data_IF_688048092968
#
_entry.id   IF_688048092968
#
_cell.length_a   1.000
_cell.length_b   1.000
_cell.length_c   1.000
_cell.angle_alpha   90.00
_cell.angle_beta   90.00
_cell.angle_gamma   90.00
#
_symmetry.space_group_name_H-M   'P 1'
#
loop_
_entity.id
_entity.type
_entity.pdbx_description
1 polymer ?
#
# COMPACT_ATOMS: atom_id res chain seq x y z
N UNK A 1 -8.61 29.46 19.72
CA UNK A 1 -9.22 27.82 19.89
C UNK A 1 -10.53 28.48 20.17
N UNK A 2 -10.50 28.75 21.11
CA UNK A 2 -11.96 29.12 21.69
C UNK A 2 -13.23 29.60 20.44
N UNK A 3 -13.12 30.35 19.99
CA UNK A 3 -13.46 31.38 18.71
C UNK A 3 -13.65 30.96 18.04
N UNK A 4 -12.25 30.31 17.28
CA UNK A 4 -12.81 28.91 16.33
C UNK A 4 -13.55 28.03 16.76
N UNK A 5 -13.17 27.50 17.89
CA UNK A 5 -14.49 25.93 17.73
C UNK A 5 -15.71 26.48 18.19
N UNK A 6 -16.01 27.92 18.69
CA UNK A 6 -17.45 28.75 18.42
C UNK A 6 -18.07 28.95 16.93
N UNK A 7 -16.96 29.40 15.73
CA UNK A 7 -17.05 29.21 14.48
C UNK A 7 -17.06 27.69 13.75
N UNK A 8 -17.48 26.92 14.28
CA UNK A 8 -17.02 25.71 13.72
C UNK A 8 -18.56 24.91 14.44
N UNK A 9 -19.34 25.92 15.13
CA UNK A 9 -20.62 24.96 16.05
C UNK A 9 -21.65 25.20 15.17
N UNK A 10 -22.40 24.12 15.21
CA UNK A 10 -23.19 23.90 14.03
C UNK A 10 -23.01 23.88 12.30
N UNK A 11 -22.04 23.72 11.91
CA UNK A 11 -21.37 23.38 10.70
C UNK A 11 -21.36 21.65 10.40
N UNK A 12 -22.05 21.35 9.20
CA UNK A 12 -21.98 20.25 8.63
C UNK A 12 -20.61 19.85 8.08
N UNK A 13 -19.66 19.52 7.94
CA UNK A 13 -18.71 18.39 7.64
C UNK A 13 -19.01 17.13 7.23
N UNK A 14 -18.26 16.92 6.35
CA UNK A 14 -18.76 15.48 5.86
C UNK A 14 -17.46 14.49 6.66
N UNK A 15 -17.83 13.28 7.18
CA UNK A 15 -17.42 12.82 8.46
C UNK A 15 -16.63 11.53 7.98
N UNK A 16 -15.30 11.40 7.61
CA UNK A 16 -14.95 10.10 7.35
C UNK A 16 -13.85 9.91 8.18
N UNK A 17 -13.75 8.40 8.61
CA UNK A 17 -12.80 7.66 9.14
C UNK A 17 -11.48 8.27 9.68
N UNK A 18 -11.17 8.56 8.22
CA UNK A 18 -9.36 8.48 7.70
C UNK A 18 -9.64 10.59 7.63
N UNK A 19 -10.25 10.90 7.22
CA UNK A 19 -9.40 12.12 6.96
C UNK A 19 -10.23 13.21 7.46
N UNK A 20 -11.99 13.16 8.27
CA UNK A 20 -12.34 14.34 8.72
C UNK A 20 -12.81 14.12 9.46
N UNK A 21 -12.28 13.23 10.62
CA UNK A 21 -12.83 12.75 12.12
C UNK A 21 -12.80 13.72 13.22
N UNK A 22 -12.96 13.59 14.53
CA UNK A 22 -13.25 14.19 15.21
C UNK A 22 -11.92 14.64 16.03
N UNK A 23 -10.86 14.09 15.59
CA UNK A 23 -9.51 13.86 16.02
C UNK A 23 -8.64 15.33 14.86
N UNK A 24 -9.17 15.27 14.04
CA UNK A 24 -8.44 16.26 12.54
C UNK A 24 -9.35 17.19 13.20
N UNK A 25 -9.95 17.60 13.59
CA UNK A 25 -11.39 18.68 13.75
C UNK A 25 -10.78 19.31 14.93
N UNK A 26 -10.34 18.51 16.24
CA UNK A 26 -9.26 19.36 17.65
C UNK A 26 -8.20 19.50 17.55
N UNK A 27 -7.21 18.94 16.79
CA UNK A 27 -6.08 18.96 16.31
C UNK A 27 -5.73 19.98 15.31
N UNK A 28 -6.89 20.31 14.51
CA UNK A 28 -6.83 21.60 13.21
C UNK A 28 -7.44 23.13 14.44
N UNK A 29 -8.37 22.60 15.62
CA UNK A 29 -8.37 24.06 16.37
C UNK A 29 -7.42 23.84 17.69
N UNK A 30 -6.18 23.31 17.42
CA UNK A 30 -5.53 23.69 18.59
C UNK A 30 -4.40 23.88 17.90
N UNK A 31 -3.62 23.33 16.86
CA UNK A 31 -2.30 23.46 16.26
C UNK A 31 -2.46 24.82 14.90
N UNK A 32 -3.61 24.88 14.46
CA UNK A 32 -4.38 24.90 13.04
C UNK A 32 -3.02 24.34 11.88
N UNK A 33 -3.14 22.90 11.54
CA UNK A 33 -2.77 22.34 11.18
C UNK A 33 -3.10 20.70 11.62
N UNK A 34 -3.92 20.40 10.10
CA UNK A 34 -4.84 18.95 10.70
C UNK A 34 -4.02 18.03 9.96
N UNK A 35 -3.16 17.39 10.88
CA UNK A 35 -2.37 15.98 11.11
C UNK A 35 -2.71 15.18 11.63
N UNK A 36 -3.51 14.26 10.91
CA UNK A 36 -3.88 12.90 11.16
C UNK A 36 -2.77 11.97 11.12
N UNK A 37 -1.85 11.57 12.61
CA UNK A 37 -0.39 10.75 12.15
C UNK A 37 -1.17 9.46 11.51
N UNK A 38 -2.39 9.07 12.04
CA UNK A 38 -2.50 7.87 12.08
C UNK A 38 -2.86 7.54 10.16
N UNK A 39 -3.67 8.75 9.67
CA UNK A 39 -3.71 8.69 8.23
C UNK A 39 -2.21 8.86 7.63
N UNK A 40 -1.19 9.49 8.09
CA UNK A 40 0.19 9.27 7.35
C UNK A 40 0.38 7.65 7.80
N UNK A 41 0.34 7.06 8.80
CA UNK A 41 0.93 5.70 8.66
C UNK A 41 -0.22 5.14 8.16
N UNK A 42 -1.15 4.90 7.69
CA UNK A 42 -1.74 4.57 6.83
C UNK A 42 -1.35 4.26 5.79
N UNK A 43 -1.34 5.10 4.88
CA UNK A 43 -0.58 5.61 3.32
C UNK A 43 0.71 4.94 3.60
N UNK A 44 1.34 5.02 4.34
CA UNK A 44 2.70 4.31 4.53
C UNK A 44 3.04 2.51 4.33
N UNK A 45 1.74 2.42 5.92
CA UNK A 45 2.03 0.94 5.18
C UNK A 45 1.00 0.32 4.17
N UNK A 46 0.28 0.93 3.37
CA UNK A 46 -0.40 0.80 2.15
C UNK A 46 0.86 0.08 0.81
N UNK A 47 1.25 1.72 0.95
CA UNK A 47 2.73 1.80 0.11
C UNK A 47 3.89 0.79 0.43
N UNK A 48 4.12 0.43 1.72
CA UNK A 48 5.12 -0.52 2.00
C UNK A 48 4.63 -1.99 1.27
N UNK A 49 3.73 -2.38 1.58
CA UNK A 49 2.87 -3.73 1.61
C UNK A 49 3.08 -3.79 0.07
N UNK A 50 2.45 -2.63 -1.37
CA UNK A 50 2.54 -2.98 -2.21
C UNK A 50 3.91 -3.19 -3.07
N UNK A 51 4.45 -2.50 -2.48
CA UNK A 51 6.42 -2.37 -3.21
C UNK A 51 6.30 -4.55 -2.64
N UNK A 52 6.43 -4.33 -1.66
CA UNK A 52 6.81 -5.56 -0.96
C UNK A 52 6.03 -6.79 -2.20
N UNK A 53 4.80 -6.88 -1.83
CA UNK A 53 3.98 -7.70 -3.27
C UNK A 53 3.81 -7.66 -4.40
N UNK A 54 4.70 -6.66 -5.04
CA UNK A 54 5.02 -6.33 -5.95
C UNK A 54 6.21 -7.39 -6.76
N UNK A 55 7.18 -6.96 -5.78
CA UNK A 55 8.97 -7.44 -5.63
C UNK A 55 9.05 -8.81 -5.54
N UNK A 56 8.01 -9.53 -4.91
CA UNK A 56 7.71 -10.95 -4.55
C UNK A 56 7.20 -11.65 -5.72
N UNK A 57 5.96 -10.69 -6.45
CA UNK A 57 5.52 -11.13 -7.67
C UNK A 57 6.59 -11.54 -8.78
N UNK A 58 7.46 -10.74 -9.04
CA UNK A 58 8.41 -10.75 -9.80
C UNK A 58 9.57 -11.28 -9.75
N UNK A 59 9.73 -11.45 -8.31
CA UNK A 59 10.64 -12.50 -8.01
C UNK A 59 10.16 -13.66 -8.46
N UNK A 60 9.07 -14.11 -8.14
CA UNK A 60 8.41 -15.69 -8.44
C UNK A 60 8.26 -15.75 -9.97
N UNK A 61 8.21 -14.59 -11.15
CA UNK A 61 8.03 -14.80 -12.13
C UNK A 61 9.38 -14.82 -12.98
N UNK A 62 10.26 -14.10 -12.15
CA UNK A 62 11.95 -14.99 -12.61
C UNK A 62 12.34 -15.83 -12.43
N UNK A 63 12.18 -16.09 -11.26
CA UNK A 63 12.73 -17.81 -10.81
C UNK A 63 11.74 -18.77 -11.54
N UNK A 64 10.41 -18.63 -12.04
CA UNK A 64 9.45 -19.90 -13.00
C UNK A 64 10.26 -19.32 -14.31
N UNK A 65 10.67 -18.40 -15.11
CA UNK A 65 11.73 -18.03 -16.12
C UNK A 65 12.44 -18.97 -16.02
N UNK A 66 13.86 -18.78 -15.38
CA UNK A 66 15.08 -19.27 -15.00
C UNK A 66 14.78 -20.92 -15.20
N UNK A 67 13.69 -21.77 -14.30
CA UNK A 67 13.33 -22.76 -13.88
C UNK A 67 13.36 -23.26 -15.27
N UNK A 68 12.08 -22.57 -16.36
CA UNK A 68 12.08 -23.05 -17.48
C UNK A 68 12.96 -23.30 -18.41
N UNK A 69 14.21 -22.21 -18.60
CA UNK A 69 15.01 -21.89 -19.75
C UNK A 69 16.29 -23.03 -19.05
N UNK A 70 16.06 -23.78 -18.02
CA UNK A 70 17.25 -24.47 -17.43
C UNK A 70 16.49 -26.63 -17.19
N UNK A 71 15.18 -26.22 -18.11
CA UNK A 71 14.92 -27.94 -17.77
C UNK A 71 15.52 -28.26 -19.14
N UNK A 72 16.53 -29.42 -19.16
CA UNK A 72 17.49 -29.65 -19.44
C UNK A 72 17.16 -30.68 -21.15
N UNK A 73 18.03 -30.09 -22.11
CA UNK A 73 17.74 -30.96 -23.86
C UNK A 73 18.06 -32.39 -23.83
N UNK A 74 18.74 -32.76 -22.71
CA UNK A 74 18.75 -33.94 -22.82
C UNK A 74 17.78 -35.25 -23.02
N UNK A 75 16.27 -35.07 -22.99
CA UNK A 75 15.29 -36.05 -22.89
C UNK A 75 15.39 -36.03 -24.97
N UNK A 76 15.75 -34.80 -25.38
CA UNK A 76 15.71 -35.04 -26.84
C UNK A 76 16.53 -36.03 -27.68
N UNK A 77 17.34 -36.28 -26.91
CA UNK A 77 18.83 -37.23 -27.57
C UNK A 77 18.91 -38.48 -27.39
N UNK A 78 18.21 -38.85 -26.81
CA UNK A 78 18.18 -40.31 -26.38
C UNK A 78 16.94 -41.45 -26.69
N UNK A 79 16.06 -40.28 -27.70
CA UNK A 79 14.91 -40.76 -28.64
C UNK A 79 15.66 -41.01 -29.81
N UNK A 80 16.55 -40.25 -30.47
CA UNK A 80 16.93 -40.51 -31.97
C UNK A 80 18.28 -41.72 -31.97
N UNK A 81 18.70 -42.36 -30.90
CA UNK A 81 19.51 -43.08 -30.56
C UNK A 81 19.01 -44.61 -30.79
N UNK A 82 17.02 -44.84 -30.85
CA UNK A 82 16.60 -46.04 -30.63
C UNK A 82 15.48 -46.17 -31.65
N UNK A 83 15.94 -45.52 -33.16
CA UNK A 83 15.59 -45.73 -34.17
C UNK A 83 16.21 -46.12 -35.25
#
# INVERSE_FOLDING_TARGET
MLKDAQKLKGTKVHYDLLTNNCEHMVTNLRYGEPESRQAQMAVSCVVVSLLVVLSAVVQHIVHRRKKLTDVDPQVSEEREADE
#
